data_IF_656924615325
#
_entry.id   IF_656924615325
#
_cell.length_a   1.000
_cell.length_b   1.000
_cell.length_c   1.000
_cell.angle_alpha   90.00
_cell.angle_beta   90.00
_cell.angle_gamma   90.00
#
_symmetry.space_group_name_H-M   'P 1'
#
loop_
_entity.id
_entity.type
_entity.pdbx_description
1 polymer ?
#
# COMPACT_ATOMS: atom_id res chain seq x y z
N UNK A 1 -10.75 -3.79 -8.88
CA UNK A 1 -9.90 -3.11 -9.72
C UNK A 1 -9.13 -2.70 -8.40
N UNK A 2 -7.87 -2.69 -8.63
CA UNK A 2 -6.58 -2.53 -7.80
C UNK A 2 -6.51 -0.79 -8.01
N UNK A 3 -6.48 -0.10 -6.41
CA UNK A 3 -6.31 1.16 -6.54
C UNK A 3 -4.90 1.61 -6.95
N UNK A 4 -5.37 2.89 -8.18
CA UNK A 4 -4.18 3.13 -8.97
C UNK A 4 -2.69 3.58 -7.94
N UNK A 5 -3.06 4.35 -7.01
CA UNK A 5 -1.82 4.54 -6.38
C UNK A 5 -1.15 2.96 -5.76
N UNK A 6 -1.83 1.98 -5.04
CA UNK A 6 -1.09 0.72 -5.13
C UNK A 6 -0.48 0.26 -6.43
N UNK A 7 -1.01 0.46 -7.53
CA UNK A 7 -0.05 -0.03 -8.40
C UNK A 7 1.18 0.87 -9.10
N UNK A 8 1.16 1.93 -8.43
CA UNK A 8 2.57 3.13 -8.66
C UNK A 8 3.62 2.52 -7.39
N UNK A 9 3.07 1.71 -6.46
CA UNK A 9 3.80 1.33 -5.60
C UNK A 9 4.97 0.30 -6.36
N UNK A 10 4.33 -0.26 -7.45
CA UNK A 10 5.79 -1.55 -8.37
C UNK A 10 5.67 -2.25 -6.94
N UNK A 11 4.89 -2.72 -6.57
CA UNK A 11 5.16 -4.00 -5.42
C UNK A 11 4.90 -5.50 -5.71
N UNK A 12 5.70 -6.74 -5.73
CA UNK A 12 5.79 -7.77 -5.71
C UNK A 12 4.59 -7.99 -5.32
N UNK A 13 3.90 -9.61 -5.45
CA UNK A 13 2.97 -10.18 -4.87
C UNK A 13 3.24 -10.46 -3.94
N UNK A 14 4.34 -11.37 -3.97
CA UNK A 14 5.18 -11.90 -2.50
C UNK A 14 5.57 -10.99 -1.74
N UNK A 15 5.60 -9.76 -1.72
CA UNK A 15 6.18 -8.25 -0.92
C UNK A 15 5.88 -8.91 0.66
N UNK A 16 6.85 -8.53 2.13
CA UNK A 16 5.84 -8.15 3.17
C UNK A 16 5.30 -7.37 3.13
N UNK A 17 4.12 -6.93 4.16
CA UNK A 17 3.14 -6.11 3.93
C UNK A 17 3.99 -4.61 4.90
N UNK A 18 4.89 -5.20 5.80
CA UNK A 18 6.20 -3.93 5.68
C UNK A 18 6.97 -2.96 4.74
N UNK A 19 6.89 -3.87 3.70
CA UNK A 19 7.43 -3.75 2.50
C UNK A 19 6.62 -2.38 1.56
N UNK A 20 4.91 -3.01 1.82
CA UNK A 20 4.32 -2.17 1.29
C UNK A 20 3.61 -0.73 1.97
N UNK A 21 4.43 -0.70 3.41
CA UNK A 21 3.84 0.46 4.28
C UNK A 21 5.16 1.36 3.82
N UNK A 22 6.43 0.96 3.98
CA UNK A 22 7.51 1.71 3.60
C UNK A 22 7.41 2.04 1.90
N UNK A 23 7.13 1.64 1.21
CA UNK A 23 6.95 2.18 -0.11
C UNK A 23 5.87 2.94 -0.04
N UNK A 24 4.48 2.77 0.27
CA UNK A 24 3.46 4.18 0.65
C UNK A 24 3.88 5.23 1.48
N UNK A 25 4.61 5.05 2.48
CA UNK A 25 5.48 6.18 3.07
C UNK A 25 6.04 7.01 2.52
N UNK A 26 7.13 6.35 0.94
CA UNK A 26 7.75 7.06 0.26
C UNK A 26 7.38 7.92 -0.60
N UNK A 27 6.22 7.43 -0.71
CA UNK A 27 5.03 7.82 -2.13
C UNK A 27 4.88 9.14 -1.52
N UNK A 28 4.44 9.08 -0.06
CA UNK A 28 4.20 10.85 -0.06
C UNK A 28 4.89 11.59 0.57
N UNK A 29 4.71 12.79 -0.28
CA UNK A 29 6.20 13.78 -0.05
C UNK A 29 6.37 14.10 1.73
N UNK A 30 7.40 14.17 2.24
CA UNK A 30 7.66 14.83 3.35
C UNK A 30 7.26 15.92 3.63
N UNK A 31 6.64 16.77 3.27
CA UNK A 31 5.86 17.72 3.82
C UNK A 31 4.91 17.47 3.99
N UNK A 32 3.76 16.83 3.57
CA UNK A 32 2.57 16.04 3.02
C UNK A 32 2.56 15.03 4.93
N UNK A 33 3.96 14.68 5.09
CA UNK A 33 3.62 13.86 6.11
C UNK A 33 4.04 14.50 7.53
N UNK A 34 5.14 15.72 7.78
CA UNK A 34 5.11 16.92 8.40
C UNK A 34 3.92 17.23 9.24
N UNK A 35 2.82 17.49 8.22
CA UNK A 35 1.79 17.94 8.68
C UNK A 35 1.03 17.03 9.64
N UNK A 36 0.77 17.58 10.66
CA UNK A 36 0.20 17.02 11.98
C UNK A 36 -1.44 16.56 11.65
N UNK A 37 -2.14 17.28 11.12
CA UNK A 37 -3.76 17.48 10.97
C UNK A 37 -3.94 16.35 9.64
N UNK A 38 -3.12 16.14 8.69
CA UNK A 38 -2.79 14.78 8.10
C UNK A 38 -2.85 13.01 8.64
N UNK A 39 -2.46 13.19 9.90
CA UNK A 39 -2.45 12.00 10.59
C UNK A 39 -3.13 11.07 10.08
N UNK A 40 -4.86 11.32 10.54
CA UNK A 40 -6.23 10.71 9.93
C UNK A 40 -5.73 9.67 8.52
N UNK A 41 -5.49 10.93 7.46
CA UNK A 41 -5.80 10.68 6.02
C UNK A 41 -4.33 9.36 5.78
N UNK A 42 -3.20 9.82 6.06
CA UNK A 42 -2.52 8.98 6.40
C UNK A 42 -2.40 6.98 6.52
N UNK A 43 -3.11 7.15 8.04
CA UNK A 43 -3.32 6.10 8.59
C UNK A 43 -3.98 5.66 7.55
N UNK A 44 -5.00 6.20 7.10
CA UNK A 44 -6.27 5.55 6.22
C UNK A 44 -5.69 4.99 4.94
N UNK A 45 -4.56 5.99 4.24
CA UNK A 45 -4.08 5.74 3.36
C UNK A 45 -3.08 4.72 2.92
N UNK A 46 -2.39 4.49 4.53
CA UNK A 46 -1.78 3.12 4.49
C UNK A 46 -2.67 1.67 5.27
N UNK A 47 -3.35 1.46 5.17
CA UNK A 47 -4.48 0.69 5.36
C UNK A 47 -5.45 0.24 4.43
N UNK A 48 -5.48 1.14 3.71
CA UNK A 48 -6.15 1.08 1.94
C UNK A 48 -4.80 0.11 0.99
N UNK A 49 -3.82 0.87 1.38
CA UNK A 49 -2.36 0.09 0.78
C UNK A 49 -2.16 -1.30 0.95
N UNK A 50 -2.48 -1.76 2.51
CA UNK A 50 -2.17 -2.69 2.42
C UNK A 50 -3.57 -3.93 2.14
N UNK A 51 -4.77 -3.36 2.35
CA UNK A 51 -5.86 -4.40 1.93
C UNK A 51 -5.66 -4.27 0.37
N UNK A 52 -5.31 -3.35 -0.23
CA UNK A 52 -5.05 -3.98 -1.52
C UNK A 52 -4.18 -4.76 -1.80
N UNK A 53 -3.12 -4.77 -1.23
CA UNK A 53 -1.91 -5.95 -1.30
C UNK A 53 -2.69 -7.32 -0.97
N UNK A 54 -3.30 -7.44 0.22
CA UNK A 54 -3.65 -8.41 0.64
C UNK A 54 -4.79 -9.10 -0.69
N UNK A 55 -5.42 -8.35 -0.98
CA UNK A 55 -6.32 -8.72 -1.89
C UNK A 55 -5.64 -9.21 -3.46
N UNK A 56 -4.12 -8.56 -3.81
CA UNK A 56 -3.52 -9.16 -4.93
C UNK A 56 -2.49 -10.41 -4.40
N UNK A 57 -2.50 -10.97 -2.99
CA UNK A 57 -1.87 -11.73 -2.65
C UNK A 57 -2.78 -12.89 -2.34
N UNK A 58 -3.92 -12.50 -2.36
CA UNK A 58 -4.99 -13.86 -2.42
C UNK A 58 -5.38 -13.89 -3.75
N UNK A 59 -5.46 -13.19 -5.05
CA UNK A 59 -5.40 -13.04 -6.28
C UNK A 59 -4.38 -13.85 -6.73
N UNK A 60 -3.30 -13.59 -6.55
CA UNK A 60 -1.64 -14.46 -6.91
C UNK A 60 -1.42 -15.65 -6.42
N UNK A 61 -2.03 -15.82 -5.16
CA UNK A 61 -2.42 -17.11 -4.22
C UNK A 61 -3.08 -18.22 -5.03
N UNK A 62 -3.76 -18.10 -6.03
CA UNK A 62 -4.71 -18.60 -6.57
C UNK A 62 -4.28 -20.12 -7.00
N UNK A 63 -4.38 -20.94 -6.70
CA UNK A 63 -3.51 -22.03 -6.62
C UNK A 63 -4.48 -22.55 -8.21
N UNK A 64 -3.12 -22.65 -9.31
CA UNK A 64 -3.45 -22.76 -10.80
C UNK A 64 -3.18 -24.47 -10.09
N UNK A 65 -4.40 -25.41 -9.95
CA UNK A 65 -4.25 -26.65 -9.46
C UNK A 65 -5.30 -27.21 -10.15
#
# INVERSE_FOLDING_TARGET
MTDPAYQRLGLPATASPYTVLRAAVRALHPDTRAVRGFRAARKRFYRQMLCEHTARQAAGDTPTG
#
